data_IF_179927238541
#
_entry.id   IF_179927238541
#
_cell.length_a   1.000
_cell.length_b   1.000
_cell.length_c   1.000
_cell.angle_alpha   90.00
_cell.angle_beta   90.00
_cell.angle_gamma   90.00
#
_symmetry.space_group_name_H-M   'P 1'
#
loop_
_entity.id
_entity.type
_entity.pdbx_description
1 polymer ?
#
# COMPACT_ATOMS: atom_id res chain seq x y z
N UNK A 1 5.82 10.67 -22.01
CA UNK A 1 5.56 9.49 -21.50
C UNK A 1 5.78 10.51 -20.23
N UNK A 2 4.73 10.06 -19.25
CA UNK A 2 4.43 10.30 -17.73
C UNK A 2 5.18 9.06 -17.45
N UNK A 3 6.56 9.17 -16.77
CA UNK A 3 7.60 8.29 -16.10
C UNK A 3 6.49 8.11 -14.70
N UNK A 4 6.04 6.88 -14.87
CA UNK A 4 5.24 6.64 -13.63
C UNK A 4 6.22 5.94 -12.50
N UNK A 5 6.54 7.23 -11.26
CA UNK A 5 7.48 6.66 -10.57
C UNK A 5 7.18 5.62 -9.49
N UNK A 6 7.43 4.81 -9.04
CA UNK A 6 7.34 3.92 -7.51
C UNK A 6 7.54 4.43 -6.09
N UNK A 7 6.33 4.89 -5.60
CA UNK A 7 6.87 5.01 -4.37
C UNK A 7 6.91 4.10 -3.59
N UNK A 8 7.67 3.53 -2.39
CA UNK A 8 7.88 2.99 -1.38
C UNK A 8 6.85 3.11 -0.03
N UNK A 9 5.58 2.82 -0.03
CA UNK A 9 4.91 3.04 1.03
C UNK A 9 5.01 2.15 2.19
N UNK A 10 5.44 2.69 3.29
CA UNK A 10 5.23 1.70 4.82
C UNK A 10 3.70 1.44 4.89
N UNK A 11 3.14 0.43 5.62
CA UNK A 11 1.91 0.21 5.90
C UNK A 11 1.91 -0.36 6.90
N UNK A 12 1.75 0.25 8.35
CA UNK A 12 1.49 -0.69 9.70
C UNK A 12 0.51 -1.53 9.17
N UNK A 13 0.65 -2.75 9.31
CA UNK A 13 -0.60 -3.77 9.67
C UNK A 13 -0.61 -4.42 10.61
N UNK A 14 -2.09 -4.79 11.06
CA UNK A 14 -2.34 -5.24 12.27
C UNK A 14 -3.50 -6.09 12.27
N UNK A 15 -3.37 -7.16 12.35
CA UNK A 15 -4.09 -9.10 12.13
C UNK A 15 -4.48 -9.00 13.75
N UNK A 16 -5.36 -8.90 14.20
CA UNK A 16 -5.14 -9.27 15.68
C UNK A 16 -5.61 -11.17 16.00
N UNK A 17 -6.71 -11.82 14.39
CA UNK A 17 -6.53 -12.87 14.59
C UNK A 17 -5.21 -14.01 14.44
N UNK A 18 -4.30 -13.14 13.79
CA UNK A 18 -2.89 -13.65 13.10
C UNK A 18 -1.52 -13.27 13.66
N UNK A 19 -1.83 -11.89 13.78
CA UNK A 19 -0.68 -11.13 14.31
C UNK A 19 -0.50 -10.59 15.89
N UNK A 20 0.70 -10.66 16.58
CA UNK A 20 0.44 -10.79 18.23
C UNK A 20 0.95 -8.98 18.59
N UNK A 21 1.70 -8.67 17.02
CA UNK A 21 2.26 -6.93 17.49
C UNK A 21 1.94 -6.06 15.67
N UNK A 22 1.82 -4.77 15.55
CA UNK A 22 1.50 -4.43 14.41
C UNK A 22 3.02 -4.47 13.66
N UNK A 23 2.74 -5.11 12.40
CA UNK A 23 4.33 -5.16 11.54
C UNK A 23 4.14 -3.94 10.44
N UNK A 24 4.86 -4.01 9.98
CA UNK A 24 5.60 -3.29 8.71
C UNK A 24 5.28 -3.54 7.40
N UNK A 25 4.62 -3.38 6.95
CA UNK A 25 4.68 -3.59 5.13
C UNK A 25 5.01 -3.00 4.06
N UNK A 26 5.98 -3.49 3.14
CA UNK A 26 6.54 -2.20 2.23
C UNK A 26 5.72 -2.28 0.94
N UNK A 27 5.20 -1.86 0.49
CA UNK A 27 4.26 -1.73 -0.97
C UNK A 27 4.85 -0.81 -1.92
N UNK A 28 5.34 -1.42 -3.17
CA UNK A 28 5.54 -0.74 -4.07
C UNK A 28 4.50 0.31 -5.38
N UNK A 29 4.19 1.38 -5.67
CA UNK A 29 3.17 1.83 -5.74
C UNK A 29 3.39 2.63 -7.13
N UNK A 30 2.94 2.43 -8.12
CA UNK A 30 2.86 3.31 -8.96
C UNK A 30 2.28 4.88 -8.45
N UNK A 31 2.76 6.03 -8.30
CA UNK A 31 2.45 7.26 -8.68
C UNK A 31 2.68 8.65 -9.22
N UNK A 32 1.89 9.54 -9.56
CA UNK A 32 2.11 10.67 -10.97
C UNK A 32 1.45 11.66 -9.65
N UNK A 33 1.29 12.58 -10.09
CA UNK A 33 0.83 13.97 -9.51
C UNK A 33 -0.74 14.49 -9.23
N UNK A 34 -1.69 13.43 -9.53
CA UNK A 34 -2.92 13.44 -9.50
C UNK A 34 -3.08 12.14 -8.17
N UNK A 35 -2.21 11.28 -8.36
CA UNK A 35 -2.10 9.88 -7.19
C UNK A 35 -2.62 10.30 -5.84
N UNK A 36 -3.51 10.16 -5.63
CA UNK A 36 -3.87 10.81 -3.88
C UNK A 36 -3.33 9.33 -2.90
N UNK A 37 -3.04 9.68 -1.65
CA UNK A 37 -2.68 8.50 -1.10
C UNK A 37 -3.77 7.48 -0.76
N UNK A 38 -5.16 7.74 -0.76
CA UNK A 38 -6.25 6.82 -1.12
C UNK A 38 -6.37 6.34 -2.08
N UNK A 39 -6.29 6.79 -3.72
CA UNK A 39 -5.29 5.85 -4.91
C UNK A 39 -4.63 4.74 -4.60
N UNK A 40 -3.58 5.03 -3.55
CA UNK A 40 -2.13 4.22 -3.70
C UNK A 40 -2.59 3.12 -2.71
N UNK A 41 -3.41 3.21 -1.58
CA UNK A 41 -4.18 2.57 -0.72
C UNK A 41 -4.72 1.37 -1.40
N UNK A 42 -5.68 1.83 -2.07
CA UNK A 42 -6.72 1.16 -3.17
C UNK A 42 -6.07 0.19 -3.82
N UNK A 43 -5.13 0.96 -4.55
CA UNK A 43 -4.07 0.03 -5.19
C UNK A 43 -3.32 -1.17 -4.84
N UNK A 44 -2.78 -1.00 -3.65
CA UNK A 44 -2.31 -1.64 -2.59
C UNK A 44 -3.28 -3.50 -2.54
N UNK A 45 -4.74 -2.36 -1.99
CA UNK A 45 -5.65 -3.62 -1.78
C UNK A 45 -6.26 -4.20 -3.06
N UNK A 46 -6.26 -3.71 -3.72
CA UNK A 46 -6.60 -4.38 -5.22
C UNK A 46 -5.39 -5.51 -5.89
N UNK A 47 -4.29 -5.01 -5.77
CA UNK A 47 -3.22 -5.64 -6.53
C UNK A 47 -2.28 -6.39 -5.65
N UNK A 48 -2.16 -5.92 -4.65
CA UNK A 48 -0.58 -6.57 -3.69
C UNK A 48 -1.34 -6.84 -2.40
N UNK A 49 -2.32 -6.50 -1.91
CA UNK A 49 -2.58 -7.54 -0.35
C UNK A 49 -4.66 -6.86 -0.67
N UNK A 50 -5.32 -7.88 -0.88
CA UNK A 50 -6.86 -7.86 -1.02
C UNK A 50 -7.13 -8.23 0.37
N UNK A 51 -6.35 -8.25 1.40
CA UNK A 51 -6.13 -8.58 2.88
C UNK A 51 -6.48 -7.34 3.43
N UNK A 52 -6.41 -6.29 2.91
CA UNK A 52 -5.80 -5.15 3.49
C UNK A 52 -7.27 -4.41 3.63
N UNK A 53 -7.60 -4.45 5.06
CA UNK A 53 -9.21 -4.03 5.64
C UNK A 53 -8.92 -2.35 6.63
#
# INVERSE_FOLDING_TARGET
MAEMKNMKVEVVRYNPEVDIAPHSAFYEVPYDEQTSLLDALGYIKDNLAPDLS
#
